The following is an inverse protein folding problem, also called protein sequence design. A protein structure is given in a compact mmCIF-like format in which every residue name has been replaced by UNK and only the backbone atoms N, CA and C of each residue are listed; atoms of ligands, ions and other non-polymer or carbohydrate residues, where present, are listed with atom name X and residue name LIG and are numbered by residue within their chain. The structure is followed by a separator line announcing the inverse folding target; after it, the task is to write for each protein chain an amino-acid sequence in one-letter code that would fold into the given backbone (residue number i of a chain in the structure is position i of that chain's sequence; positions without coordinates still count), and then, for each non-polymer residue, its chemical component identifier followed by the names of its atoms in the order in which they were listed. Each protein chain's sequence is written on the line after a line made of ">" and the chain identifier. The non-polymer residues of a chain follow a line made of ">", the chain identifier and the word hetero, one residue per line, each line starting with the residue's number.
data_IF_937450649766
#
_entry.id   IF_937450649766
#
_cell.length_a   1.000
_cell.length_b   1.000
_cell.length_c   1.000
_cell.angle_alpha   90.00
_cell.angle_beta   90.00
_cell.angle_gamma   90.00
#
_symmetry.space_group_name_H-M   'P 1'
#
loop_
_entity.id
_entity.type
_entity.pdbx_description
1 polymer ?
#
# COMPACT_ATOMS: atom_id res chain seq x y z
N UNK A 1 3.36 10.38 21.81
CA UNK A 1 3.84 9.40 22.62
C UNK A 1 3.32 8.49 20.67
N UNK A 2 4.55 7.59 20.22
CA UNK A 2 4.09 7.60 19.09
C UNK A 2 2.90 6.74 18.93
N UNK A 3 1.59 7.10 18.35
CA UNK A 3 0.52 6.05 17.77
C UNK A 3 0.86 5.11 17.73
N UNK A 4 0.00 4.06 18.50
CA UNK A 4 -0.42 2.55 18.05
C UNK A 4 -0.25 2.27 16.62
N UNK A 5 1.00 1.42 16.50
CA UNK A 5 0.96 0.12 15.84
C UNK A 5 0.12 -0.15 14.37
N UNK A 6 -0.28 0.68 13.36
CA UNK A 6 -0.26 0.81 12.13
C UNK A 6 0.59 0.14 11.10
N UNK A 7 0.99 -0.97 10.84
CA UNK A 7 1.26 -2.01 10.24
C UNK A 7 1.12 -2.41 8.82
N UNK A 8 1.81 -2.11 8.09
CA UNK A 8 1.30 -2.63 6.84
C UNK A 8 0.82 -3.83 6.85
N UNK A 9 -0.19 -4.61 6.18
CA UNK A 9 -0.83 -6.04 6.53
C UNK A 9 -0.73 -6.15 5.01
N UNK A 10 -0.50 -7.75 4.64
CA UNK A 10 -0.79 -8.39 3.36
C UNK A 10 -2.44 -8.31 2.97
N UNK A 11 -2.86 -7.93 2.17
CA UNK A 11 -3.90 -8.00 1.25
C UNK A 11 -4.29 -9.32 0.67
N UNK A 12 -5.30 -10.01 1.12
CA UNK A 12 -5.88 -10.87 -0.03
C UNK A 12 -7.16 -10.78 -0.85
N UNK A 13 -7.69 -11.71 -1.70
CA UNK A 13 -8.69 -11.77 -2.04
C UNK A 13 -9.73 -11.61 -1.15
N UNK A 14 -9.90 -12.02 -0.26
CA UNK A 14 -10.99 -11.90 0.98
C UNK A 14 -11.12 -10.25 1.43
N UNK A 15 -9.89 -9.32 1.16
CA UNK A 15 -9.83 -8.11 1.60
C UNK A 15 -10.64 -7.00 0.52
N UNK A 16 -10.71 -7.77 -0.36
CA UNK A 16 -10.72 -6.76 -1.91
C UNK A 16 -12.26 -5.98 -1.58
N UNK A 17 -13.25 -6.43 -0.92
CA UNK A 17 -14.67 -5.23 -0.15
C UNK A 17 -13.91 -3.95 0.32
N UNK A 18 -12.80 -4.41 1.54
CA UNK A 18 -12.02 -3.51 1.97
C UNK A 18 -11.50 -2.21 0.98
N UNK A 19 -10.35 -2.97 0.03
CA UNK A 19 -9.89 -2.39 -0.80
C UNK A 19 -10.93 -1.75 -1.58
N UNK A 20 -12.27 -2.38 -2.33
CA UNK A 20 -12.89 -1.09 -3.26
C UNK A 20 -13.41 0.02 -2.09
N UNK A 21 -13.97 -0.57 -0.82
CA UNK A 21 -14.27 0.95 0.50
C UNK A 21 -12.90 2.11 0.31
N UNK A 22 -11.44 1.88 0.30
CA UNK A 22 -10.46 2.87 0.59
C UNK A 22 -10.54 3.13 -0.55
N UNK A 23 -10.73 2.71 -1.85
CA UNK A 23 -10.35 3.69 -3.37
C UNK A 23 -11.57 4.22 -3.86
N UNK A 24 -13.27 4.04 -3.28
CA UNK A 24 -14.12 4.89 -3.43
C UNK A 24 -13.73 5.94 -2.33
N UNK A 25 -13.71 5.78 -1.25
CA UNK A 25 -13.55 7.42 -0.23
C UNK A 25 -12.41 8.01 -0.51
N UNK A 26 -11.46 7.88 -2.00
CA UNK A 26 -10.53 8.65 -2.38
C UNK A 26 -11.29 9.86 -3.16
N UNK A 27 -10.90 10.80 -2.92
CA UNK A 27 -11.37 12.16 -3.67
C UNK A 27 -11.25 12.63 -5.50
N UNK A 28 -11.51 13.18 -6.04
CA UNK A 28 -11.62 13.24 -7.21
C UNK A 28 -10.16 13.49 -7.76
N UNK A 29 -9.47 14.36 -7.36
CA UNK A 29 -8.32 14.31 -7.36
C UNK A 29 -7.20 13.19 -6.65
N UNK A 30 -7.71 12.85 -6.11
CA UNK A 30 -6.61 11.73 -5.33
C UNK A 30 -6.76 10.41 -6.24
N UNK A 31 -7.72 10.07 -6.81
CA UNK A 31 -8.27 8.97 -7.84
C UNK A 31 -7.15 9.55 -8.99
N UNK A 32 -7.44 10.98 -9.92
CA UNK A 32 -6.58 11.06 -10.81
C UNK A 32 -4.67 11.15 -10.43
N UNK A 33 -4.77 11.46 -9.32
CA UNK A 33 -3.17 11.32 -8.78
C UNK A 33 -2.69 9.56 -8.85
N UNK A 34 -3.47 8.64 -8.60
CA UNK A 34 -3.57 7.41 -8.16
C UNK A 34 -3.31 6.68 -9.54
N UNK A 35 -4.28 6.91 -10.55
CA UNK A 35 -4.66 6.15 -11.81
C UNK A 35 -4.68 6.66 -12.52
N UNK A 36 -4.05 7.79 -13.08
CA UNK A 36 -3.86 8.82 -13.84
C UNK A 36 -4.72 9.76 -14.63
N UNK A 37 -6.04 9.50 -13.95
CA UNK A 37 -7.40 9.84 -14.38
C UNK A 37 -8.25 9.60 -13.21
N UNK A 38 -9.43 10.89 -13.53
CA UNK A 38 -10.57 10.80 -12.43
C UNK A 38 -11.50 9.05 -12.87
N UNK A 39 -11.31 8.38 -12.30
CA UNK A 39 -12.29 7.64 -12.37
C UNK A 39 -13.57 7.63 -11.30
N UNK A 40 -14.19 6.88 -12.12
CA UNK A 40 -15.64 7.03 -11.35
C UNK A 40 -15.85 5.72 -10.90
N UNK A 41 -16.93 5.77 -9.65
CA UNK A 41 -17.16 4.84 -8.85
C UNK A 41 -17.34 3.23 -9.25
N UNK A 42 -18.13 3.12 -10.21
CA UNK A 42 -18.21 1.90 -11.23
C UNK A 42 -16.82 1.74 -11.97
N UNK A 43 -16.11 2.74 -12.46
CA UNK A 43 -14.77 2.34 -13.17
C UNK A 43 -14.04 1.68 -11.95
N UNK A 44 -13.86 2.24 -10.83
CA UNK A 44 -12.91 1.73 -9.45
C UNK A 44 -13.80 0.32 -8.83
N UNK A 45 -14.88 -0.37 -9.33
CA UNK A 45 -15.50 -1.56 -9.01
C UNK A 45 -15.15 -2.11 -10.02
N UNK A 46 -15.18 -2.18 -11.54
CA UNK A 46 -14.47 -2.67 -12.93
C UNK A 46 -13.55 -3.03 -12.41
N UNK A 47 -12.44 -1.66 -12.14
CA UNK A 47 -10.93 -1.96 -11.91
C UNK A 47 -10.42 -2.52 -10.68
N UNK A 48 -10.77 -2.91 -9.49
CA UNK A 48 -10.76 -3.85 -8.49
C UNK A 48 -11.07 -5.23 -9.18
N UNK A 49 -12.21 -5.88 -9.72
CA UNK A 49 -12.49 -6.89 -10.57
C UNK A 49 -11.20 -7.71 -11.11
N UNK A 50 -10.89 -6.52 -11.56
CA UNK A 50 -8.99 -7.19 -12.71
C UNK A 50 -8.03 -7.43 -11.80
N UNK A 51 -8.28 -6.80 -10.35
CA UNK A 51 -6.77 -7.13 -9.83
C UNK A 51 -6.84 -8.48 -9.70
N UNK A 52 -5.67 -9.16 -9.49
CA UNK A 52 -5.16 -10.82 -9.57
C UNK A 52 -4.18 -10.54 -8.02
N UNK A 53 -5.28 -11.25 -6.86
CA UNK A 53 -3.95 -10.95 -5.85
C UNK A 53 -3.21 -12.92 -6.58
N UNK A 54 -3.27 -13.57 -7.02
CA UNK A 54 -2.00 -14.31 -6.44
C UNK A 54 -1.00 -13.57 -8.00
N UNK A 55 -0.94 -12.73 -8.67
CA UNK A 55 0.08 -12.25 -9.26
C UNK A 55 0.38 -11.08 -8.37
N UNK A 56 -0.26 -10.25 -8.55
CA UNK A 56 0.05 -9.02 -7.78
C UNK A 56 0.45 -8.97 -6.01
N UNK A 57 0.71 -8.26 -5.63
CA UNK A 57 1.08 -7.90 -4.21
C UNK A 57 0.44 -7.08 -3.55
N UNK A 58 -0.28 -6.51 -2.55
CA UNK A 58 -0.95 -5.72 -2.11
C UNK A 58 -1.00 -5.88 -0.66
N UNK A 59 -0.12 -4.47 0.07
CA UNK A 59 -0.51 -3.94 1.26
C UNK A 59 -1.06 -3.02 1.55
N UNK A 60 -2.05 -3.10 2.95
CA UNK A 60 -2.73 -2.13 3.62
C UNK A 60 -2.24 -1.88 4.63
N UNK A 61 -2.86 -0.74 5.28
CA UNK A 61 -2.79 -0.04 6.62
C UNK A 61 -3.56 0.36 7.62
N UNK A 62 -4.48 -0.17 8.02
CA UNK A 62 -5.85 -0.14 8.47
C UNK A 62 -5.80 0.80 9.95
N UNK A 63 -6.66 1.76 10.30
CA UNK A 63 -6.95 2.30 11.22
C UNK A 63 -7.84 1.78 12.13
N UNK A 64 -7.99 2.64 13.17
CA UNK A 64 -8.92 2.06 14.70
C UNK A 64 -9.89 1.56 14.38
N UNK A 65 -10.86 1.95 13.42
CA UNK A 65 -12.53 1.41 13.11
C UNK A 65 -11.98 0.15 11.43
N UNK A 66 -10.40 -0.53 11.41
CA UNK A 66 -10.27 -1.57 10.43
C UNK A 66 -10.48 -1.32 8.91
N UNK A 67 -10.78 -0.05 9.22
CA UNK A 67 -10.68 0.93 7.36
C UNK A 67 -9.83 0.98 7.16
N UNK A 68 -9.00 0.36 5.83
CA UNK A 68 -7.85 0.81 5.09
C UNK A 68 -7.44 2.59 5.31
N UNK A 69 -6.96 2.78 5.74
CA UNK A 69 -6.30 4.28 5.71
C UNK A 69 -5.07 4.56 4.13
N UNK A 70 -4.46 3.62 4.47
CA UNK A 70 -3.74 3.57 3.36
C UNK A 70 -3.26 2.33 2.61
N UNK A 71 -2.68 2.23 1.03
CA UNK A 71 -2.65 1.29 0.41
C UNK A 71 -1.62 1.22 -0.50
N UNK A 72 -0.69 -0.05 -1.06
CA UNK A 72 0.51 -0.21 -2.10
C UNK A 72 0.14 -1.21 -2.47
N UNK A 73 -0.12 -0.86 -4.44
CA UNK A 73 -0.87 -2.13 -5.24
C UNK A 73 1.23 -2.29 -5.47
N UNK A 74 1.40 -3.82 -5.76
CA UNK A 74 2.66 -3.79 -6.77
C UNK A 74 1.79 -4.62 -7.71
N UNK A 75 2.19 -4.41 -9.02
CA UNK A 75 2.18 -5.10 -9.95
C UNK A 75 3.47 -5.55 -10.78
N UNK A 76 3.79 -6.79 -10.79
CA UNK A 76 5.25 -7.65 -11.41
C UNK A 76 5.08 -7.78 -12.98
N UNK A 77 6.00 -7.02 -13.38
CA UNK A 77 6.11 -7.09 -14.91
C UNK A 77 6.89 -8.21 -15.23
N UNK A 78 7.23 -8.72 -16.60
CA UNK A 78 8.34 -9.40 -17.04
C UNK A 78 10.12 -8.88 -16.85
N UNK A 79 11.24 -9.84 -17.48
CA UNK A 79 12.28 -8.71 -16.68
C UNK A 79 12.48 -9.16 -15.29
N UNK A 80 11.97 -9.21 -14.38
CA UNK A 80 12.58 -8.76 -12.96
C UNK A 80 12.08 -6.95 -12.73
N UNK A 81 10.73 -6.83 -13.42
CA UNK A 81 10.08 -5.06 -12.84
C UNK A 81 9.29 -4.66 -11.90
N UNK A 82 8.71 -4.39 -11.29
CA UNK A 82 7.55 -4.03 -10.93
C UNK A 82 6.79 -2.73 -10.42
N UNK A 83 6.17 -2.42 -10.33
CA UNK A 83 5.76 -0.93 -10.11
C UNK A 83 4.61 -0.88 -8.94
N UNK A 84 4.66 0.44 -8.22
CA UNK A 84 4.38 0.81 -7.39
C UNK A 84 3.40 1.75 -7.56
N UNK A 85 1.68 1.11 -7.27
CA UNK A 85 0.65 2.59 -6.85
C UNK A 85 0.11 2.65 -5.36
N UNK A 86 0.86 3.93 -5.05
CA UNK A 86 0.29 4.04 -3.41
C UNK A 86 -0.88 4.98 -3.21
N UNK A 87 -1.60 4.82 -2.53
CA UNK A 87 -2.70 6.05 -2.14
C UNK A 87 -2.94 6.08 -0.31
N UNK A 88 -3.20 7.25 -0.12
CA UNK A 88 -3.59 7.26 1.19
C UNK A 88 -4.79 8.54 1.75
N UNK A 89 -5.77 8.15 2.49
CA UNK A 89 -6.56 9.08 2.90
C UNK A 89 -6.23 10.16 3.46
N UNK A 90 -7.05 11.22 2.80
CA UNK A 90 -6.63 12.67 3.62
C UNK A 90 -6.38 12.87 4.80
N UNK A 91 -7.22 12.21 5.38
CA UNK A 91 -6.90 12.28 7.15
C UNK A 91 -5.89 11.46 7.78
N UNK A 92 -5.49 10.67 6.99
CA UNK A 92 -3.94 9.67 7.53
C UNK A 92 -3.01 10.39 6.86
N UNK A 93 -2.75 11.25 6.21
CA UNK A 93 -1.87 12.10 5.32
C UNK A 93 -0.62 12.55 6.58
N UNK A 94 0.66 12.96 6.70
CA UNK A 94 1.67 13.42 6.99
C UNK A 94 2.08 12.83 8.35
N UNK A 95 1.42 11.24 8.44
CA UNK A 95 2.12 10.39 9.44
C UNK A 95 2.96 9.38 8.39
N UNK A 96 3.18 9.26 8.02
CA UNK A 96 4.78 8.29 7.27
C UNK A 96 4.01 7.46 6.71
N UNK A 97 3.03 7.13 6.67
CA UNK A 97 1.87 5.86 6.28
C UNK A 97 2.56 4.97 4.69
N UNK A 98 2.71 5.82 3.75
CA UNK A 98 3.53 6.16 2.11
C UNK A 98 4.42 5.68 2.35
N UNK A 99 5.49 6.22 3.23
CA UNK A 99 6.42 5.77 3.33
C UNK A 99 6.66 4.38 4.05
N UNK A 100 6.00 3.86 5.05
CA UNK A 100 5.83 2.76 5.76
C UNK A 100 5.34 1.95 4.26
N UNK A 101 4.53 1.97 3.64
CA UNK A 101 4.20 1.03 2.12
C UNK A 101 5.24 0.94 1.66
N UNK A 102 5.77 1.75 1.20
CA UNK A 102 6.93 1.86 -0.06
C UNK A 102 8.01 1.04 0.44
N UNK A 103 8.44 1.41 1.85
CA UNK A 103 9.42 0.38 2.43
C UNK A 103 8.90 -1.12 2.75
N UNK A 104 7.78 -1.55 3.47
CA UNK A 104 7.11 -2.78 3.07
C UNK A 104 7.17 -3.87 1.51
N UNK A 105 6.40 -2.88 0.90
CA UNK A 105 7.16 -3.06 -0.90
C UNK A 105 8.38 -3.32 -1.34
N UNK A 106 9.12 -2.36 -0.84
CA UNK A 106 10.59 -2.42 -1.33
C UNK A 106 11.00 -3.76 -0.88
N UNK A 107 10.87 -4.05 0.59
CA UNK A 107 11.62 -5.35 1.28
C UNK A 107 10.81 -6.33 0.26
N UNK A 108 9.45 -6.55 0.26
CA UNK A 108 8.94 -7.38 -0.89
C UNK A 108 9.54 -7.89 -2.09
N UNK A 109 9.51 -6.60 -2.65
CA UNK A 109 10.42 -7.00 -4.13
C UNK A 109 11.40 -7.17 -4.34
N UNK A 110 12.51 -7.07 -3.09
CA UNK A 110 13.75 -7.65 -2.94
C UNK A 110 14.17 -8.98 -2.89
N UNK A 111 13.45 -9.44 -1.95
CA UNK A 111 13.14 -10.76 -1.82
C UNK A 111 12.16 -11.64 -2.77
N UNK A 112 11.71 -11.45 -3.75
CA UNK A 112 11.63 -11.59 -4.75
C UNK A 112 11.96 -11.48 -6.01
N UNK A 113 13.23 -11.05 -5.89
CA UNK A 113 14.48 -11.19 -6.94
C UNK A 113 14.39 -10.17 -7.84
N UNK A 114 13.18 -9.60 -7.79
CA UNK A 114 13.12 -8.09 -8.80
C UNK A 114 14.03 -7.16 -8.58
N UNK A 115 14.73 -6.78 -9.95
CA UNK A 115 16.18 -6.05 -10.16
C UNK A 115 15.77 -4.58 -9.84
N UNK A 116 14.60 -4.07 -10.58
CA UNK A 116 14.03 -2.31 -10.55
C UNK A 116 12.64 -2.36 -10.30
N UNK A 117 12.20 -1.66 -9.21
CA UNK A 117 10.94 -0.82 -9.07
C UNK A 117 10.60 0.31 -9.61
N UNK A 118 10.11 1.06 -10.27
CA UNK A 118 9.11 1.68 -10.46
C UNK A 118 7.96 2.77 -10.22
N UNK A 119 7.98 3.67 -10.15
CA UNK A 119 6.41 4.44 -10.25
C UNK A 119 6.26 5.62 -10.98
N UNK A 120 4.86 5.56 -11.83
CA UNK A 120 4.24 6.36 -12.26
C UNK A 120 3.75 6.97 -11.96
N UNK A 121 4.11 8.22 -11.68
CA UNK A 121 2.88 9.26 -11.48
C UNK A 121 3.09 10.68 -12.45
N UNK A 122 1.97 11.24 -12.29
CA UNK A 122 1.76 12.74 -12.56
C UNK A 122 2.81 14.01 -12.15
N UNK A 123 3.59 14.84 -12.45
CA UNK A 123 4.31 15.27 -12.50
C UNK A 123 4.30 16.65 -11.47
N UNK A 124 2.64 17.07 -11.30
CA UNK A 124 2.36 17.58 -10.15
C UNK A 124 2.04 16.69 -8.49
N UNK A 125 2.42 15.20 -8.35
CA UNK A 125 2.31 14.52 -7.59
C UNK A 125 3.09 14.76 -6.50
N UNK A 126 3.33 15.61 -6.00
CA UNK A 126 4.34 16.07 -4.99
C UNK A 126 4.34 15.20 -3.59
N UNK A 127 2.95 14.51 -3.36
CA UNK A 127 3.38 13.47 -2.56
C UNK A 127 4.87 11.89 -2.74
N UNK A 128 4.06 12.17 -4.18
CA UNK A 128 5.12 10.86 -4.49
C UNK A 128 6.21 11.06 -4.93
N UNK A 129 6.47 11.92 -5.44
CA UNK A 129 7.56 12.68 -5.40
C UNK A 129 8.73 12.62 -4.55
N UNK A 130 8.34 12.80 -3.63
CA UNK A 130 8.56 13.34 -2.19
C UNK A 130 8.96 11.95 -1.69
N UNK A 131 8.20 10.92 -1.26
CA UNK A 131 8.63 9.41 -1.20
C UNK A 131 9.88 9.18 -1.94
N UNK A 132 9.53 9.13 -3.36
CA UNK A 132 10.66 8.73 -4.58
C UNK A 132 12.02 9.10 -3.89
N UNK A 133 11.94 10.29 -3.44
CA UNK A 133 13.16 11.44 -3.56
C UNK A 133 13.76 10.50 -2.22
N UNK A 134 12.78 10.77 -1.41
CA UNK A 134 13.31 9.73 0.17
C UNK A 134 14.13 8.43 0.37
N UNK A 135 13.40 7.54 -0.72
CA UNK A 135 14.08 6.20 -0.74
C UNK A 135 15.06 6.55 -1.84
N UNK A 136 15.63 7.28 -2.71
CA UNK A 136 16.84 7.52 -3.18
C UNK A 136 16.14 7.25 -4.78
N UNK A 137 15.25 6.62 -4.91
CA UNK A 137 14.63 6.62 -6.57
C UNK A 137 15.51 7.94 -7.19
N UNK A 138 15.96 7.51 -9.02
CA UNK A 138 16.10 8.41 -9.65
C UNK A 138 14.98 9.03 -10.55
N UNK A 139 14.43 10.33 -10.40
CA UNK A 139 13.16 11.04 -10.82
C UNK A 139 13.54 11.23 -11.99
N UNK A 140 12.79 11.05 -13.29
CA UNK A 140 13.03 11.66 -14.45
C UNK A 140 11.88 12.27 -14.56
N UNK A 141 11.76 13.27 -15.65
CA UNK A 141 10.33 14.06 -15.99
C UNK A 141 10.74 14.51 -17.10
N UNK A 142 9.78 13.81 -17.96
CA UNK A 142 9.12 13.78 -19.27
C UNK A 142 7.69 14.51 -19.35
N UNK A 143 7.28 15.00 -20.24
CA UNK A 143 5.86 15.76 -21.18
C UNK A 143 4.85 15.79 -20.05
N UNK A 144 5.41 16.07 -18.49
CA UNK A 144 4.25 16.54 -17.78
C UNK A 144 3.95 15.03 -16.74
N UNK A 145 4.51 14.31 -16.69
CA UNK A 145 4.70 12.89 -16.04
C UNK A 145 5.96 12.72 -15.39
N UNK A 146 6.08 12.17 -14.49
CA UNK A 146 7.10 12.11 -13.88
C UNK A 146 7.43 10.24 -13.55
N UNK A 147 8.40 9.66 -14.16
CA UNK A 147 9.06 8.16 -13.63
C UNK A 147 9.76 8.25 -12.56
N UNK A 148 10.00 7.78 -11.38
CA UNK A 148 11.12 7.49 -10.44
C UNK A 148 11.40 6.04 -10.56
N UNK A 149 12.74 5.65 -10.48
CA UNK A 149 13.17 3.95 -10.82
C UNK A 149 13.78 4.08 -9.54
N UNK A 150 13.84 2.45 -9.01
CA UNK A 150 14.91 2.09 -8.10
C UNK A 150 15.38 1.29 -8.51
N UNK A 151 16.91 0.60 -8.64
CA UNK A 151 17.64 -0.24 -8.68
C UNK A 151 17.55 -1.26 -7.20
N UNK A 152 17.24 -2.81 -7.53
CA UNK A 152 17.06 -3.56 -5.80
C UNK A 152 18.37 -3.89 -5.87
N UNK A 153 18.79 -4.12 -4.65
CA UNK A 153 19.17 -5.63 -3.97
C UNK A 153 18.87 -6.31 -4.04
N UNK A 154 19.84 -7.52 -4.19
CA UNK A 154 19.62 -9.11 -4.33
C UNK A 154 19.22 -9.39 -2.79
N UNK A 155 18.31 -10.39 -3.25
CA UNK A 155 18.18 -10.94 -1.42
C UNK A 155 18.97 -11.58 -0.84
N UNK A 156 19.33 -11.69 0.50
CA UNK A 156 19.99 -12.32 1.13
C UNK A 156 19.24 -13.03 2.06
N UNK A 157 19.71 -14.13 2.80
CA UNK A 157 18.60 -14.86 3.94
C UNK A 157 18.50 -14.25 4.75
N UNK A 158 19.03 -13.48 5.71
CA UNK A 158 19.07 -12.04 6.45
C UNK A 158 17.46 -11.10 5.81
N UNK A 159 17.43 -10.26 4.56
CA UNK A 159 16.55 -9.89 4.11
C UNK A 159 15.21 -11.03 4.19
N UNK A 160 15.10 -12.18 3.66
CA UNK A 160 14.22 -12.90 3.82
C UNK A 160 13.60 -13.34 5.47
N UNK A 161 14.42 -13.54 6.09
CA UNK A 161 13.92 -13.84 7.63
C UNK A 161 13.47 -12.47 8.45
N UNK A 162 14.02 -11.21 7.49
CA UNK A 162 13.57 -10.10 8.21
C UNK A 162 12.42 -9.60 7.62
N UNK A 163 11.72 -10.26 6.41
CA UNK A 163 10.18 -10.28 6.13
C UNK A 163 9.30 -10.60 6.33
N UNK A 164 9.71 -12.19 6.68
CA UNK A 164 9.23 -13.03 7.72
C UNK A 164 8.66 -12.85 8.93
N UNK A 165 9.48 -12.02 9.61
CA UNK A 165 9.20 -11.48 10.88
C UNK A 165 8.21 -10.66 10.56
N UNK A 166 8.44 -9.39 10.10
CA UNK A 166 7.68 -8.36 9.60
C UNK A 166 5.83 -9.14 9.03
N UNK A 167 6.05 -10.05 8.58
CA UNK A 167 4.74 -10.59 8.18
C UNK A 167 4.05 -10.97 9.18
N UNK A 168 4.52 -11.77 10.10
CA UNK A 168 4.35 -12.51 11.44
C UNK A 168 3.81 -11.00 12.12
N UNK A 169 4.41 -9.91 12.51
CA UNK A 169 4.23 -9.21 13.03
C UNK A 169 3.14 -8.35 13.29
N UNK A 170 2.85 -8.13 11.55
CA UNK A 170 1.72 -7.08 11.19
C UNK A 170 0.95 -8.21 11.13
N UNK A 171 0.29 -9.77 10.90
CA UNK A 171 -0.79 -10.17 10.69
C UNK A 171 -1.46 -10.04 12.51
N UNK A 172 -0.07 -10.42 13.56
CA UNK A 172 -0.76 -11.11 14.88
C UNK A 172 -1.01 -9.63 15.37
N UNK A 173 -0.74 -8.55 14.98
CA UNK A 173 -1.25 -7.14 15.26
C UNK A 173 -2.91 -7.14 14.50
N UNK A 174 -2.46 -7.36 13.91
CA UNK A 174 -3.75 -6.86 13.05
C UNK A 174 -5.49 -7.81 13.53
N UNK A 175 -4.60 -8.97 13.61
CA UNK A 175 -5.49 -10.25 13.99
C UNK A 175 -6.30 -9.71 15.74
N UNK A 176 -5.08 -9.26 16.18
CA UNK A 176 -5.73 -9.23 17.73
C UNK A 176 -6.62 -7.55 17.99
N UNK A 177 -6.20 -6.86 16.74
CA UNK A 177 -7.12 -5.86 16.59
C UNK A 177 -8.32 -6.04 16.28
N UNK A 178 -8.98 -6.95 15.16
CA UNK A 178 -9.64 -7.75 14.72
C UNK A 178 -10.41 -8.06 15.78
N UNK A 179 -9.66 -9.00 16.66
CA UNK A 179 -10.21 -9.83 17.81
C UNK A 179 -11.18 -9.06 18.94
N UNK A 180 -10.18 -8.07 19.28
CA UNK A 180 -10.63 -6.86 20.29
C UNK A 180 -12.14 -6.11 20.07
N UNK A 181 -12.29 -5.64 18.39
CA UNK A 181 -12.69 -4.88 17.92
C UNK A 181 -14.37 -5.64 18.03
N UNK A 182 -14.50 -7.09 17.72
CA UNK A 182 -15.10 -7.70 17.89
C UNK A 182 -15.86 -7.76 18.97
N UNK A 183 -15.02 -8.44 19.91
CA UNK A 183 -15.28 -8.49 21.35
C UNK A 183 -15.99 -7.13 21.56
N UNK A 184 -15.68 -5.87 22.02
CA UNK A 184 -16.28 -5.01 22.31
C UNK A 184 -17.50 -4.19 21.32
N UNK A 185 -17.51 -5.01 19.76
CA UNK A 185 -18.73 -4.48 19.27
C UNK A 185 -20.10 -5.97 19.81
N UNK A 186 -19.32 -6.61 20.61
CA UNK A 186 -20.68 -8.06 20.99
C UNK A 186 -21.47 -7.41 22.00
N UNK A 187 -22.96 -7.51 22.26
CA UNK A 187 -24.04 -6.86 22.71
C UNK A 187 -23.55 -7.54 24.31
N UNK A 188 -23.14 -8.52 24.93
CA UNK A 188 -22.20 -8.54 26.28
C UNK A 188 -21.33 -7.57 26.92
N UNK A 189 -20.65 -7.17 26.21
CA UNK A 189 -19.64 -6.11 26.36
C UNK A 189 -20.31 -4.50 26.80
N UNK A 190 -21.26 -4.23 26.08
CA UNK A 190 -21.93 -3.21 26.57
C UNK A 190 -22.98 -2.99 27.71
N UNK A 191 -22.48 -4.17 28.86
CA UNK A 191 -23.57 -4.26 29.83
C UNK A 191 -22.56 -4.51 31.12
N UNK A 192 -21.00 -4.28 31.46
CA UNK A 192 -20.43 -4.48 31.97
C UNK A 192 -19.78 -2.68 31.93
#
# INVERSE_FOLDING_TARGET
>A
MPGTTELPVRLRAADREALTQHFLALGAEDRRLRFGATLTDDAIRALEERIDFDRDEIFGIAGDDLSLLAVVHVAFYPEGRAELGLSVLPQARGQGLGNALFSRAVMHLVNRGVREVFVHCIAENAAMLHIARKHGMRVVQEGGESDARLALARPTPASVLAEWFVDQNARLVHEARRAARAYLSHPLARKA
#
